data_IF_945665273737
#
_entry.id   IF_945665273737
#
_cell.length_a   1.000
_cell.length_b   1.000
_cell.length_c   1.000
_cell.angle_alpha   90.00
_cell.angle_beta   90.00
_cell.angle_gamma   90.00
#
_symmetry.space_group_name_H-M   'P 1'
#
loop_
_entity.id
_entity.type
_entity.pdbx_description
1 polymer ?
#
# COMPACT_ATOMS: atom_id res chain seq x y z
N UNK A 1 27.20 17.61 35.92
CA UNK A 1 26.46 18.26 34.79
C UNK A 1 25.26 16.91 34.69
N UNK A 2 24.24 16.87 34.75
CA UNK A 2 22.72 16.01 34.15
C UNK A 2 22.49 16.30 32.79
N UNK A 3 23.10 15.34 32.17
CA UNK A 3 22.88 15.11 30.71
C UNK A 3 21.61 14.96 30.43
N UNK A 4 20.48 15.81 29.70
CA UNK A 4 19.16 15.71 29.76
C UNK A 4 18.70 14.09 29.08
N UNK A 5 17.38 13.99 28.90
CA UNK A 5 17.14 12.47 27.96
C UNK A 5 17.11 12.62 26.26
N UNK A 6 16.75 13.89 26.14
CA UNK A 6 17.26 14.12 24.95
C UNK A 6 18.43 14.35 24.11
N UNK A 7 19.70 14.73 25.01
CA UNK A 7 21.35 14.45 24.73
C UNK A 7 21.20 13.55 24.42
N UNK A 8 21.00 12.37 25.72
CA UNK A 8 21.51 11.11 25.64
C UNK A 8 20.70 10.19 24.17
N UNK A 9 19.95 10.64 23.94
CA UNK A 9 18.73 10.16 22.92
C UNK A 9 19.47 10.54 21.46
N UNK A 10 19.98 11.87 21.52
CA UNK A 10 20.81 12.15 20.37
C UNK A 10 21.93 11.51 20.17
N UNK A 11 22.67 11.82 21.29
CA UNK A 11 24.16 10.65 21.51
C UNK A 11 24.27 9.07 20.54
N UNK A 12 22.90 8.79 20.99
CA UNK A 12 22.68 6.95 20.83
C UNK A 12 22.66 7.09 19.45
N UNK A 13 21.46 8.21 18.54
CA UNK A 13 21.03 8.39 18.03
C UNK A 13 22.59 8.69 16.45
N UNK A 14 23.57 9.38 16.77
CA UNK A 14 24.71 9.43 16.49
C UNK A 14 25.50 8.34 16.33
N UNK A 15 25.77 7.77 17.29
CA UNK A 15 26.66 6.28 17.45
C UNK A 15 26.43 5.30 17.54
N UNK A 16 24.93 4.77 17.40
CA UNK A 16 24.20 3.17 17.28
C UNK A 16 23.66 3.67 16.40
N UNK A 17 23.74 2.08 15.43
CA UNK A 17 22.43 1.67 14.72
C UNK A 17 20.81 2.21 15.17
N UNK A 18 20.33 3.02 14.47
CA UNK A 18 18.75 3.53 14.52
C UNK A 18 17.66 2.16 14.86
N UNK A 19 17.82 1.15 14.42
CA UNK A 19 17.11 -0.12 14.04
C UNK A 19 17.44 -0.74 16.15
N UNK A 20 18.27 -0.29 16.68
CA UNK A 20 18.47 -0.69 18.24
C UNK A 20 18.15 0.67 19.10
N UNK A 21 17.77 1.81 18.80
CA UNK A 21 17.36 3.03 19.35
C UNK A 21 15.96 2.70 19.54
N UNK A 22 15.62 3.15 21.01
CA UNK A 22 13.99 2.95 21.43
C UNK A 22 13.26 3.87 20.38
N UNK A 23 11.62 3.51 20.73
CA UNK A 23 11.32 4.44 19.90
C UNK A 23 10.66 5.97 20.82
N UNK A 24 10.71 6.02 22.07
CA UNK A 24 10.78 7.06 23.39
C UNK A 24 12.29 7.99 22.59
N UNK A 25 13.19 7.46 22.25
CA UNK A 25 14.68 8.05 21.56
C UNK A 25 14.55 8.66 20.94
N UNK A 26 14.02 8.09 19.61
CA UNK A 26 13.70 8.24 18.13
C UNK A 26 13.16 9.99 18.03
N UNK A 27 11.71 9.49 18.85
CA UNK A 27 10.63 10.70 19.04
C UNK A 27 11.32 12.02 19.62
N UNK A 28 12.22 11.79 21.10
CA UNK A 28 12.70 13.00 21.14
C UNK A 28 14.08 13.40 20.56
N UNK A 29 14.53 12.76 19.70
CA UNK A 29 15.43 13.10 19.03
C UNK A 29 14.52 14.05 17.64
N UNK A 30 13.71 13.91 17.08
CA UNK A 30 12.70 14.08 16.14
C UNK A 30 12.28 15.85 16.62
N UNK A 31 12.10 15.68 17.56
CA UNK A 31 11.42 16.87 18.49
C UNK A 31 11.98 17.93 18.99
N UNK A 32 13.15 17.56 19.36
CA UNK A 32 14.55 18.16 19.59
C UNK A 32 13.99 18.45 21.58
N UNK A 33 13.09 17.81 21.84
CA UNK A 33 12.91 17.96 22.99
C UNK A 33 12.34 16.69 24.23
N UNK A 34 12.85 16.92 25.69
CA UNK A 34 12.22 15.96 26.33
C UNK A 34 10.84 15.60 26.52
N UNK A 35 10.41 14.28 25.74
CA UNK A 35 9.21 14.46 25.67
C UNK A 35 9.07 12.31 26.15
N UNK A 36 8.15 12.19 26.43
CA UNK A 36 7.75 10.38 26.44
C UNK A 36 6.40 10.33 26.29
N UNK A 37 6.79 9.23 25.15
CA UNK A 37 5.74 8.47 24.79
C UNK A 37 4.57 8.09 25.46
N UNK A 38 3.35 8.99 25.54
CA UNK A 38 2.40 8.35 26.51
C UNK A 38 0.97 6.72 26.04
N UNK A 39 1.73 6.78 24.62
CA UNK A 39 1.10 5.94 23.51
C UNK A 39 1.88 5.09 22.54
N UNK A 40 1.63 3.98 22.12
CA UNK A 40 2.40 3.52 21.10
C UNK A 40 2.68 4.26 20.03
N UNK A 41 4.11 3.86 19.53
CA UNK A 41 4.58 4.82 18.52
C UNK A 41 3.11 4.75 17.14
N UNK A 42 2.51 3.39 17.12
CA UNK A 42 1.59 3.34 15.73
C UNK A 42 0.24 3.80 15.61
N UNK A 43 0.21 4.08 16.82
CA UNK A 43 -0.82 5.49 17.30
C UNK A 43 -0.61 6.53 16.98
N UNK A 44 0.20 7.18 17.25
CA UNK A 44 0.55 8.71 16.86
C UNK A 44 0.64 8.50 15.69
N UNK A 45 1.39 7.21 14.51
CA UNK A 45 1.59 7.63 13.11
C UNK A 45 0.33 7.37 12.41
N UNK A 46 -0.95 7.21 12.67
CA UNK A 46 -2.16 7.37 12.12
C UNK A 46 -3.19 8.73 12.91
N UNK A 47 -2.45 9.53 14.14
CA UNK A 47 -2.68 10.62 14.63
C UNK A 47 -2.70 11.89 13.69
N UNK A 48 -3.89 13.02 13.60
CA UNK A 48 -3.36 14.23 12.99
C UNK A 48 -2.27 15.08 14.34
N UNK A 49 -1.96 15.78 14.03
CA UNK A 49 -0.72 16.84 14.64
C UNK A 49 -1.73 17.03 15.76
N UNK A 50 -3.20 17.59 15.76
CA UNK A 50 -3.87 18.07 16.85
C UNK A 50 -4.32 17.27 17.91
N UNK A 51 -4.74 15.79 17.37
CA UNK A 51 -4.35 14.48 18.57
C UNK A 51 -2.99 14.54 19.53
N UNK A 52 -1.70 14.87 18.60
CA UNK A 52 -0.30 14.26 19.04
C UNK A 52 0.32 15.51 20.03
N UNK A 53 -0.37 16.79 19.91
CA UNK A 53 -0.21 17.81 20.38
C UNK A 53 -1.01 17.42 22.23
N UNK A 54 -1.96 16.90 21.84
CA UNK A 54 -2.86 16.51 23.13
C UNK A 54 -2.44 15.60 23.94
N UNK A 55 -2.03 14.64 23.45
CA UNK A 55 -1.11 13.14 23.57
C UNK A 55 -0.16 13.19 24.30
N UNK A 56 0.44 13.91 23.76
CA UNK A 56 2.17 14.41 24.20
C UNK A 56 2.24 15.76 24.85
N UNK A 57 1.33 16.52 24.80
CA UNK A 57 1.74 17.72 25.81
C UNK A 57 2.10 18.31 24.95
N UNK A 58 2.74 18.74 23.94
CA UNK A 58 3.37 19.28 22.96
C UNK A 58 2.46 20.60 22.39
N UNK A 59 3.32 21.73 21.94
CA UNK A 59 2.81 22.49 20.65
C UNK A 59 2.41 22.01 19.41
N UNK A 60 1.62 22.05 18.67
CA UNK A 60 1.01 21.86 17.22
C UNK A 60 2.23 22.36 16.18
N UNK A 61 3.31 22.99 16.58
CA UNK A 61 4.31 22.91 15.67
C UNK A 61 5.22 21.68 15.79
N UNK A 62 5.19 21.48 17.09
CA UNK A 62 6.09 20.12 17.20
C UNK A 62 5.57 18.64 16.89
N UNK A 63 4.18 18.62 17.07
CA UNK A 63 3.14 17.34 16.69
C UNK A 63 3.22 17.37 15.44
N UNK A 64 3.40 18.77 14.46
CA UNK A 64 3.37 18.95 13.07
C UNK A 64 5.05 18.15 12.54
N UNK A 65 5.91 18.71 12.85
CA UNK A 65 7.46 17.84 12.48
C UNK A 65 6.93 16.49 13.09
N UNK A 66 6.76 15.62 13.73
CA UNK A 66 6.49 14.33 13.93
C UNK A 66 5.69 13.66 12.71
N UNK A 67 4.51 14.34 12.60
CA UNK A 67 3.79 14.16 11.28
C UNK A 67 4.21 14.05 10.06
N UNK A 68 5.47 14.98 10.14
CA UNK A 68 6.07 15.15 8.99
C UNK A 68 7.21 13.98 9.17
N UNK A 69 7.88 13.67 9.71
CA UNK A 69 8.44 12.81 9.92
C UNK A 69 7.94 11.59 9.68
N UNK A 70 7.00 10.80 10.08
CA UNK A 70 5.91 9.77 9.42
C UNK A 70 5.98 9.47 8.50
N UNK A 71 5.35 10.86 7.73
CA UNK A 71 5.32 10.94 6.02
C UNK A 71 6.35 10.49 5.66
N UNK A 72 7.56 11.66 5.65
CA UNK A 72 8.66 11.35 5.06
C UNK A 72 9.01 9.49 5.04
N UNK A 73 9.30 9.16 6.31
CA UNK A 73 9.52 7.51 6.85
C UNK A 73 8.29 6.54 5.99
N UNK A 74 7.55 7.22 5.66
CA UNK A 74 6.13 5.91 4.83
C UNK A 74 6.45 5.98 3.25
N UNK A 75 6.91 7.42 2.95
CA UNK A 75 7.59 7.52 1.24
C UNK A 75 8.86 6.91 0.76
N UNK A 76 10.00 7.15 1.84
CA UNK A 76 11.41 6.30 2.20
C UNK A 76 11.23 4.96 2.06
N UNK A 77 10.28 4.22 2.86
CA UNK A 77 9.95 3.18 3.22
C UNK A 77 8.91 2.37 1.55
N UNK A 78 8.02 3.30 1.24
CA UNK A 78 7.56 3.04 -0.22
C UNK A 78 8.04 3.26 -1.49
N UNK A 79 9.00 2.44 -1.99
CA UNK A 79 9.57 2.10 -3.38
C UNK A 79 8.45 1.65 -4.20
N UNK A 80 8.01 1.88 -4.99
CA UNK A 80 6.61 0.83 -6.25
C UNK A 80 7.79 0.21 -7.22
N UNK A 81 7.57 -0.67 -7.15
CA UNK A 81 7.79 -1.42 -7.93
C UNK A 81 8.03 -0.50 -9.38
N UNK A 82 9.17 -0.57 -10.49
CA UNK A 82 9.70 -0.03 -11.60
C UNK A 82 9.31 -0.67 -12.54
N UNK A 83 9.19 -0.23 -13.81
CA UNK A 83 8.74 -0.82 -15.26
C UNK A 83 10.64 -2.04 -15.43
N UNK A 84 10.11 -2.85 -15.28
CA UNK A 84 11.30 -4.16 -15.43
C UNK A 84 11.68 -5.04 -13.94
N UNK A 85 10.67 -4.54 -12.61
CA UNK A 85 11.06 -4.93 -11.65
C UNK A 85 10.24 -6.46 -11.57
N UNK A 86 10.29 -7.33 -10.84
CA UNK A 86 9.46 -8.44 -10.42
C UNK A 86 8.28 -8.57 -9.71
N UNK A 87 7.39 -8.84 -10.00
CA UNK A 87 6.27 -8.20 -9.83
C UNK A 87 4.65 -9.25 -10.09
N UNK A 88 5.33 -10.50 -8.86
CA UNK A 88 4.61 -11.27 -9.28
C UNK A 88 3.81 -11.91 -7.38
N UNK A 89 4.54 -10.86 -6.71
CA UNK A 89 4.35 -11.02 -5.59
C UNK A 89 3.12 -10.42 -5.06
N UNK A 90 1.91 -10.91 -4.44
CA UNK A 90 0.65 -10.32 -3.81
C UNK A 90 1.30 -8.39 -2.68
N UNK A 91 2.43 -8.72 -1.95
CA UNK A 91 2.63 -7.82 -1.55
C UNK A 91 3.89 -6.67 -2.10
N UNK A 92 4.05 -7.23 -3.27
CA UNK A 92 5.01 -6.17 -4.58
C UNK A 92 3.22 -5.39 -4.99
N UNK A 93 2.86 -6.56 -5.07
CA UNK A 93 1.15 -5.55 -6.01
C UNK A 93 0.53 -4.75 -5.10
N UNK A 94 0.76 -5.17 -4.41
CA UNK A 94 -0.57 -4.05 -3.19
C UNK A 94 0.48 -2.67 -2.92
N UNK A 95 1.77 -3.19 -2.79
CA UNK A 95 3.01 -1.69 -2.51
C UNK A 95 3.14 -0.64 -4.12
N UNK A 96 2.80 -1.55 -5.11
CA UNK A 96 2.55 -0.74 -6.32
C UNK A 96 1.36 0.10 -6.61
N UNK A 97 -0.18 -0.09 -5.38
CA UNK A 97 -1.41 0.06 -6.03
C UNK A 97 -1.81 0.59 -4.90
N UNK A 98 -1.16 0.73 -3.89
CA UNK A 98 -1.68 1.18 -2.33
C UNK A 98 -2.65 2.27 -2.44
N UNK A 99 -2.10 3.27 -3.22
CA UNK A 99 -2.63 4.61 -3.74
C UNK A 99 -4.26 4.73 -3.90
N UNK A 100 -4.39 3.44 -4.48
CA UNK A 100 -5.87 2.75 -4.46
C UNK A 100 -7.34 2.93 -3.45
N UNK A 101 -6.08 2.58 -2.04
CA UNK A 101 -6.64 2.41 -1.12
C UNK A 101 -7.20 4.02 -0.54
N UNK A 102 -7.02 5.06 -1.13
CA UNK A 102 -7.60 6.33 -0.87
C UNK A 102 -8.87 6.90 -2.15
N UNK A 103 -8.62 6.12 -3.13
CA UNK A 103 -10.16 6.42 -3.90
C UNK A 103 -11.43 6.49 -3.48
N UNK A 104 -12.31 7.29 -3.45
CA UNK A 104 -13.49 7.22 -3.26
C UNK A 104 -14.74 6.41 -4.00
N UNK A 105 -13.92 6.11 -5.18
CA UNK A 105 -14.55 5.75 -6.41
C UNK A 105 -14.58 4.00 -6.44
N UNK A 106 -14.65 2.82 -6.74
CA UNK A 106 -14.23 1.56 -6.95
C UNK A 106 -13.56 1.68 -8.57
N UNK A 107 -12.03 1.74 -8.31
CA UNK A 107 -11.11 1.52 -9.24
C UNK A 107 -10.95 0.13 -10.32
N UNK A 108 -11.05 -0.61 -11.24
CA UNK A 108 -10.62 -1.49 -12.02
C UNK A 108 -9.32 -1.41 -12.23
N UNK A 109 -8.09 -2.15 -12.47
CA UNK A 109 -7.02 -1.53 -12.57
C UNK A 109 -6.14 -3.32 -13.43
N UNK A 110 -5.47 -3.32 -14.29
CA UNK A 110 -4.68 -4.51 -14.41
C UNK A 110 -3.57 -3.77 -14.28
N UNK A 111 -2.33 -4.70 -13.72
CA UNK A 111 -0.75 -5.32 -14.12
C UNK A 111 -0.43 -5.31 -15.07
N UNK A 112 0.38 -5.26 -16.08
CA UNK A 112 0.59 -6.01 -17.18
C UNK A 112 2.01 -6.31 -16.77
N UNK A 113 2.20 -7.82 -17.77
CA UNK A 113 3.94 -8.36 -17.21
C UNK A 113 4.28 -9.02 -18.55
N UNK A 114 5.79 -9.07 -18.51
CA UNK A 114 6.31 -9.19 -19.39
C UNK A 114 6.14 -11.31 -19.40
N UNK A 115 6.72 -12.19 -19.70
CA UNK A 115 6.95 -13.73 -19.80
C UNK A 115 7.96 -14.03 -18.49
N UNK A 116 8.53 -13.23 -18.20
CA UNK A 116 9.75 -13.17 -16.81
C UNK A 116 8.30 -12.78 -15.80
N UNK A 117 7.89 -12.39 -15.58
CA UNK A 117 6.57 -11.99 -14.62
C UNK A 117 7.29 -10.47 -14.60
N UNK A 118 7.66 -9.61 -15.18
CA UNK A 118 8.23 -7.91 -14.71
C UNK A 118 7.02 -7.13 -15.02
N UNK A 119 7.22 -5.82 -14.55
CA UNK A 119 6.31 -5.13 -14.95
C UNK A 119 6.37 -4.53 -15.81
N UNK A 120 5.68 -4.37 -17.22
CA UNK A 120 5.44 -3.03 -17.99
C UNK A 120 4.43 -2.15 -17.92
N UNK A 121 3.49 -2.13 -16.62
CA UNK A 121 2.85 -1.28 -16.64
C UNK A 121 1.49 -1.39 -15.65
N UNK A 122 0.89 -0.34 -15.56
CA UNK A 122 -0.60 -1.07 -15.04
C UNK A 122 -1.68 0.50 -15.72
N UNK A 123 -2.47 -0.19 -15.76
CA UNK A 123 -3.32 0.65 -16.50
C UNK A 123 -5.23 0.77 -15.95
N UNK A 124 -5.48 1.42 -15.74
CA UNK A 124 -7.01 1.71 -15.85
C UNK A 124 -8.17 1.24 -16.69
N UNK A 125 -8.83 0.10 -16.17
CA UNK A 125 -9.91 -0.34 -16.64
C UNK A 125 -11.23 -0.07 -16.73
N UNK A 126 -11.73 0.44 -15.89
CA UNK A 126 -13.42 1.03 -15.34
C UNK A 126 -13.01 1.65 -13.61
N UNK A 127 -13.34 2.84 -13.96
CA UNK A 127 -13.71 3.53 -12.39
C UNK A 127 -15.56 3.63 -12.44
N UNK A 128 -15.98 3.10 -11.45
CA UNK A 128 -17.35 3.07 -11.24
C UNK A 128 -17.92 4.29 -10.09
N UNK A 129 -18.97 4.35 -9.74
CA UNK A 129 -20.03 5.27 -8.65
C UNK A 129 -19.61 4.26 -7.60
N UNK A 130 -20.02 4.71 -6.22
CA UNK A 130 -20.01 3.74 -5.47
C UNK A 130 -20.82 2.47 -4.74
N UNK A 131 -21.71 1.96 -6.22
CA UNK A 131 -22.40 0.77 -6.25
C UNK A 131 -21.86 0.05 -7.64
N UNK A 132 -21.28 0.31 -8.42
CA UNK A 132 -21.02 -0.39 -9.54
C UNK A 132 -19.99 -0.33 -10.52
N UNK A 133 -18.87 -0.93 -10.69
CA UNK A 133 -17.52 -1.37 -11.66
C UNK A 133 -18.19 -1.96 -12.73
N UNK A 134 -18.77 -1.54 -13.80
CA UNK A 134 -18.76 -2.47 -14.55
C UNK A 134 -17.47 -2.92 -15.50
N UNK A 135 -16.78 -3.80 -15.63
CA UNK A 135 -15.66 -4.83 -15.94
C UNK A 135 -15.91 -5.34 -16.97
N UNK A 136 -15.41 -4.93 -18.03
CA UNK A 136 -15.61 -6.47 -19.49
C UNK A 136 -14.59 -7.21 -19.70
N UNK A 137 -14.77 -8.40 -19.86
CA UNK A 137 -13.04 -9.22 -20.13
C UNK A 137 -12.48 -8.39 -21.35
N UNK A 138 -13.56 -7.79 -22.64
CA UNK A 138 -13.06 -7.42 -23.69
C UNK A 138 -12.16 -5.90 -23.46
N UNK A 139 -12.39 -5.62 -22.27
CA UNK A 139 -11.96 -4.12 -22.59
C UNK A 139 -10.39 -4.71 -21.74
N UNK A 140 -10.54 -5.18 -20.62
CA UNK A 140 -9.23 -5.95 -19.89
C UNK A 140 -8.10 -6.75 -21.07
N UNK A 141 -8.41 -7.06 -21.63
CA UNK A 141 -8.09 -8.03 -22.58
C UNK A 141 -7.65 -6.97 -24.02
N UNK A 142 -8.29 -6.12 -24.15
CA UNK A 142 -8.04 -5.05 -25.15
C UNK A 142 -6.75 -4.12 -24.57
N UNK A 143 -6.75 -3.90 -23.55
CA UNK A 143 -5.18 -3.16 -22.97
C UNK A 143 -4.10 -4.03 -22.82
N UNK A 144 -4.21 -5.52 -22.38
CA UNK A 144 -3.35 -6.38 -22.34
C UNK A 144 -2.24 -6.88 -23.62
N UNK A 145 -3.76 -6.93 -24.49
CA UNK A 145 -3.41 -7.25 -25.86
C UNK A 145 -2.31 -6.10 -26.88
N UNK A 146 -2.70 -4.98 -26.70
CA UNK A 146 -2.49 -3.63 -27.53
C UNK A 146 -1.13 -3.31 -26.31
N UNK A 147 -0.82 -3.85 -25.24
CA UNK A 147 0.79 -3.36 -24.58
C UNK A 147 1.69 -4.99 -24.70
N UNK A 148 1.05 -5.69 -25.42
CA UNK A 148 1.97 -6.84 -25.79
C UNK A 148 2.47 -7.56 -24.38
N UNK A 149 1.62 -7.64 -23.75
CA UNK A 149 1.85 -8.40 -22.03
C UNK A 149 1.37 -9.47 -22.24
N UNK A 150 2.24 -10.87 -21.47
CA UNK A 150 2.27 -12.02 -21.50
C UNK A 150 1.33 -12.25 -20.33
N UNK A 151 1.01 -11.70 -19.27
CA UNK A 151 0.45 -11.85 -17.91
C UNK A 151 -0.09 -11.04 -17.49
N UNK A 152 -0.64 -10.90 -16.57
CA UNK A 152 -1.63 -10.12 -15.98
C UNK A 152 -1.91 -9.98 -14.69
N UNK A 153 -2.25 -9.48 -13.86
CA UNK A 153 -2.79 -9.39 -12.10
C UNK A 153 -3.93 -8.17 -12.26
N UNK A 154 -5.22 -8.83 -12.15
CA UNK A 154 -5.95 -8.19 -11.50
C UNK A 154 -5.77 -7.00 -10.42
N UNK A 155 -6.60 -5.63 -9.86
CA UNK A 155 -6.27 -5.06 -9.00
C UNK A 155 -7.80 -4.19 -8.82
N UNK A 156 -8.38 -4.03 -7.94
CA UNK A 156 -9.23 -3.14 -7.75
C UNK A 156 -9.46 -2.87 -6.21
N UNK A 157 -9.91 -1.52 -5.42
CA UNK A 157 -9.91 -1.06 -4.49
C UNK A 157 -11.40 -1.49 -4.08
N UNK A 158 -12.15 -1.16 -2.87
CA UNK A 158 -13.00 -1.61 -2.09
C UNK A 158 -13.19 0.42 -1.41
N UNK A 159 -13.75 1.46 -1.95
CA UNK A 159 -13.93 2.03 -0.88
C UNK A 159 -14.31 2.34 0.62
N UNK A 160 -15.23 0.94 0.98
CA UNK A 160 -15.59 0.66 2.21
C UNK A 160 -14.26 0.30 2.98
N UNK A 161 -13.03 0.21 2.20
CA UNK A 161 -12.00 -0.07 3.36
C UNK A 161 -11.73 -1.71 3.36
N UNK A 162 -12.72 -2.31 3.24
CA UNK A 162 -12.49 -3.63 3.23
C UNK A 162 -11.90 -4.76 2.24
N UNK A 163 -11.44 -5.75 2.34
CA UNK A 163 -10.65 -5.95 1.35
C UNK A 163 -10.99 -7.15 0.93
N UNK A 164 -11.89 -8.08 1.86
CA UNK A 164 -13.12 -9.03 1.84
C UNK A 164 -13.85 -9.37 0.10
N UNK A 165 -13.30 -10.02 -0.33
CA UNK A 165 -14.25 -10.37 -1.72
C UNK A 165 -15.73 -10.49 -1.85
N UNK A 166 -16.45 -9.89 -2.66
CA UNK A 166 -17.96 -10.35 -2.64
C UNK A 166 -18.12 -11.46 -4.20
N UNK A 167 -19.12 -11.76 -3.81
CA UNK A 167 -19.76 -12.82 -4.60
C UNK A 167 -19.43 -12.27 -6.46
N UNK A 168 -19.99 -10.84 -6.37
CA UNK A 168 -19.22 -10.57 -7.96
C UNK A 168 -18.04 -10.45 -8.13
N UNK A 169 -17.15 -9.96 -7.29
CA UNK A 169 -15.78 -10.22 -7.19
C UNK A 169 -15.47 -11.69 -7.79
N UNK A 170 -16.15 -13.38 -7.04
CA UNK A 170 -15.46 -13.77 -7.36
C UNK A 170 -16.00 -14.17 -9.05
N UNK A 171 -17.02 -13.81 -9.40
CA UNK A 171 -17.91 -14.02 -10.67
C UNK A 171 -17.20 -13.36 -11.87
N UNK A 172 -16.35 -12.40 -11.19
CA UNK A 172 -16.14 -11.33 -12.44
C UNK A 172 -14.55 -12.00 -12.42
N UNK A 173 -13.97 -12.70 -11.24
CA UNK A 173 -12.26 -13.08 -11.40
C UNK A 173 -12.48 -14.20 -12.26
N UNK A 174 -13.50 -15.58 -12.19
CA UNK A 174 -13.76 -16.57 -13.22
C UNK A 174 -13.82 -15.81 -14.51
N UNK A 175 -14.79 -15.34 -14.88
CA UNK A 175 -15.30 -14.73 -16.59
C UNK A 175 -13.82 -14.44 -16.63
N UNK A 176 -12.91 -13.17 -15.80
CA UNK A 176 -11.72 -13.07 -16.44
C UNK A 176 -10.27 -13.83 -16.92
N UNK A 177 -10.57 -14.90 -15.53
CA UNK A 177 -9.56 -15.88 -16.50
C UNK A 177 -9.72 -16.78 -17.30
N UNK A 178 -10.87 -17.23 -17.55
CA UNK A 178 -11.40 -17.75 -18.78
C UNK A 178 -11.07 -16.94 -20.16
N UNK A 179 -11.40 -15.87 -19.88
CA UNK A 179 -11.25 -14.92 -21.17
C UNK A 179 -9.46 -14.62 -21.62
N UNK A 180 -8.91 -14.81 -20.31
CA UNK A 180 -7.35 -14.57 -20.37
C UNK A 180 -6.99 -15.56 -21.46
N UNK A 181 -7.16 -16.67 -20.53
CA UNK A 181 -7.05 -18.42 -21.06
C UNK A 181 -7.47 -18.63 -22.71
N UNK A 182 -8.69 -18.27 -22.87
CA UNK A 182 -8.56 -18.08 -24.32
C UNK A 182 -7.65 -17.46 -25.31
N UNK A 183 -7.11 -16.33 -24.96
CA UNK A 183 -6.68 -16.01 -26.16
C UNK A 183 -4.84 -15.65 -25.51
N UNK A 184 -4.44 -17.22 -24.67
CA UNK A 184 -3.24 -17.26 -24.42
C UNK A 184 -2.40 -16.40 -23.17
N UNK A 185 -3.26 -15.28 -22.56
CA UNK A 185 -2.42 -14.84 -21.66
C UNK A 185 -2.79 -15.50 -20.26
N UNK A 186 -1.78 -15.32 -19.65
CA UNK A 186 -1.61 -16.05 -18.42
C UNK A 186 -1.94 -14.82 -17.17
N UNK A 187 -3.45 -14.91 -16.52
CA UNK A 187 -3.95 -14.20 -15.08
C UNK A 187 -2.96 -15.06 -13.91
N UNK A 188 -2.62 -14.14 -13.12
CA UNK A 188 -1.43 -14.48 -12.19
C UNK A 188 -2.29 -14.84 -11.02
N UNK A 189 -3.48 -13.41 -10.66
CA UNK A 189 -3.69 -13.35 -9.64
C UNK A 189 -4.87 -12.18 -9.79
N UNK A 190 -5.96 -12.00 -8.58
CA UNK A 190 -6.58 -11.15 -8.65
C UNK A 190 -6.20 -10.28 -7.33
N UNK A 191 -5.89 -9.32 -6.95
CA UNK A 191 -5.91 -8.51 -5.48
C UNK A 191 -6.89 -7.08 -5.23
N UNK A 192 -7.58 -7.43 -3.93
CA UNK A 192 -8.60 -6.63 -3.49
C UNK A 192 -7.59 -5.43 -2.21
N UNK A 193 -7.76 -4.29 -3.15
CA UNK A 193 -7.00 -3.37 -1.87
C UNK A 193 -8.24 -2.63 -0.82
N UNK A 194 -7.55 -2.49 0.06
CA UNK A 194 -8.16 -1.74 1.37
C UNK A 194 -7.57 -1.00 2.16
N UNK A 195 -7.97 -0.61 2.81
CA UNK A 195 -7.36 0.95 3.81
C UNK A 195 -6.25 0.36 4.93
N UNK A 196 -6.53 -0.88 5.10
CA UNK A 196 -5.26 -1.87 6.08
C UNK A 196 -4.72 -2.91 5.64
N UNK A 197 -4.88 -3.34 4.06
CA UNK A 197 -4.50 -4.35 4.22
C UNK A 197 -4.38 -4.49 2.31
N UNK A 198 -4.92 -5.65 2.36
CA UNK A 198 -4.76 -6.39 0.55
C UNK A 198 -5.45 -7.79 0.51
N UNK A 199 -6.23 -8.38 -0.28
CA UNK A 199 -6.64 -9.58 -0.13
C UNK A 199 -6.30 -10.54 -1.91
N UNK A 200 -5.59 -11.35 -1.76
CA UNK A 200 -5.32 -11.71 -2.74
C UNK A 200 -5.88 -13.47 -3.02
N UNK A 201 -6.49 -13.21 -3.75
CA UNK A 201 -7.13 -14.86 -4.38
C UNK A 201 -6.19 -15.73 -4.35
N UNK A 202 -4.74 -15.58 -4.62
CA UNK A 202 -4.18 -16.89 -5.08
C UNK A 202 -3.49 -16.93 -3.41
N UNK A 203 -2.97 -15.89 -2.78
CA UNK A 203 -2.62 -16.61 -1.25
C UNK A 203 -4.16 -17.14 -0.28
N UNK A 204 -5.09 -16.63 -0.75
CA UNK A 204 -6.25 -17.13 -0.16
C UNK A 204 -6.87 -18.98 -0.54
N UNK A 205 -6.15 -19.34 -1.72
CA UNK A 205 -6.23 -20.56 -2.23
C UNK A 205 -7.50 -20.67 -2.88
N UNK A 206 -8.27 -19.32 -3.50
CA UNK A 206 -9.19 -19.75 -4.36
C UNK A 206 -9.08 -19.33 -5.83
N UNK A 207 -7.57 -19.72 -5.96
CA UNK A 207 -7.23 -19.52 -7.19
C UNK A 207 -7.11 -20.92 -8.12
N UNK A 208 -8.34 -21.46 -8.46
CA UNK A 208 -8.38 -22.76 -9.26
C UNK A 208 -7.40 -22.61 -10.14
N UNK A 209 -5.85 -23.42 -10.68
CA UNK A 209 -5.57 -24.00 -12.06
C UNK A 209 -6.05 -24.36 -12.72
#
# INVERSE_FOLDING_TARGET
MIISPYQLARERAETEHLRQVGDDDLVRVVLGSDVKLAVPISTLSRSSSHEIAGLLGISRSRAARLVTAFELGRRGAWTPPHRGDRCLDPSTVYTLMRDLAQEEAEEFHVILLDVRGRLLGRRLISRGSLTQCPVSPRDVLRAVIREGAHGVIYVHNHPSGDSTPSDADHDLTERLRAAAELVGVVARDHVIIGTDGYYSFVEAGRWRR
#
